data_IF_456740404658
#
_entry.id   IF_456740404658
#
_cell.length_a   1.000
_cell.length_b   1.000
_cell.length_c   1.000
_cell.angle_alpha   90.00
_cell.angle_beta   90.00
_cell.angle_gamma   90.00
#
_symmetry.space_group_name_H-M   'P 1'
#
loop_
_entity.id
_entity.type
_entity.pdbx_description
1 polymer ?
#
# COMPACT_ATOMS: atom_id res chain seq x y z
N UNK A 1 27.56 3.52 11.05
CA UNK A 1 27.11 4.96 9.86
C UNK A 1 26.62 4.53 7.98
N UNK A 2 26.93 3.63 8.14
CA UNK A 2 27.13 3.35 6.41
C UNK A 2 24.96 2.84 5.91
N UNK A 3 25.10 2.55 6.96
CA UNK A 3 23.13 1.80 6.65
C UNK A 3 22.25 2.63 6.96
N UNK A 4 22.14 3.89 7.67
CA UNK A 4 21.01 4.42 8.27
C UNK A 4 20.94 5.74 6.85
N UNK A 5 22.38 5.85 6.27
CA UNK A 5 22.40 7.11 5.23
C UNK A 5 20.96 6.03 3.85
N UNK A 6 21.30 5.01 3.49
CA UNK A 6 20.58 4.55 2.44
C UNK A 6 19.02 3.75 2.99
N UNK A 7 18.58 3.82 4.70
CA UNK A 7 17.36 3.25 4.72
C UNK A 7 16.45 4.83 4.63
N UNK A 8 17.01 5.97 4.88
CA UNK A 8 16.45 7.14 4.67
C UNK A 8 16.05 7.63 3.50
N UNK A 9 16.60 7.01 2.39
CA UNK A 9 16.98 7.09 1.24
C UNK A 9 15.18 6.48 0.75
N UNK A 10 15.74 4.99 1.07
CA UNK A 10 14.66 4.42 0.46
C UNK A 10 13.35 4.79 1.56
N UNK A 11 13.55 5.10 2.74
CA UNK A 11 11.86 5.46 3.23
C UNK A 11 11.14 6.50 2.33
N UNK A 12 12.09 7.66 1.85
CA UNK A 12 11.95 8.71 1.14
C UNK A 12 11.01 8.17 0.00
N UNK A 13 11.37 7.66 -0.80
CA UNK A 13 11.29 7.18 -2.27
C UNK A 13 10.42 5.92 -1.88
N UNK A 14 9.72 5.37 -1.09
CA UNK A 14 8.66 4.99 -0.64
C UNK A 14 7.62 5.28 -0.51
N UNK A 15 7.53 6.69 0.79
CA UNK A 15 6.93 7.62 1.03
C UNK A 15 6.69 8.68 -0.07
N UNK A 16 7.26 8.64 -1.30
CA UNK A 16 7.01 9.13 -2.52
C UNK A 16 6.20 8.61 -3.13
N UNK A 17 6.11 7.27 -3.45
CA UNK A 17 5.61 6.53 -4.04
C UNK A 17 3.63 6.58 -3.87
N UNK A 18 3.73 5.98 -2.39
CA UNK A 18 2.63 6.09 -1.23
C UNK A 18 1.93 7.40 -1.87
N UNK A 19 2.52 8.56 -1.35
CA UNK A 19 1.77 10.04 -1.97
C UNK A 19 1.43 9.95 -3.45
N UNK A 20 2.46 9.97 -4.34
CA UNK A 20 2.16 9.66 -5.64
C UNK A 20 0.81 9.01 -5.81
N UNK A 21 1.01 7.65 -5.26
CA UNK A 21 -0.64 6.69 -5.64
C UNK A 21 -1.72 7.61 -4.73
N UNK A 22 -1.82 7.69 -3.44
CA UNK A 22 -2.72 8.75 -2.91
C UNK A 22 -3.38 10.01 -3.82
N UNK A 23 -2.12 11.08 -4.18
CA UNK A 23 -2.42 11.64 -5.15
C UNK A 23 -3.59 11.80 -5.97
N UNK A 24 -3.10 10.67 -7.15
CA UNK A 24 -4.03 10.23 -8.13
C UNK A 24 -5.16 9.17 -7.90
N UNK A 25 -5.14 9.06 -6.63
CA UNK A 25 -6.50 8.42 -6.11
C UNK A 25 -7.51 9.04 -5.66
N UNK A 26 -6.90 10.08 -5.14
CA UNK A 26 -7.51 11.54 -4.63
C UNK A 26 -8.25 12.06 -5.57
N UNK A 27 -7.46 12.60 -6.61
CA UNK A 27 -8.23 13.44 -7.83
C UNK A 27 -9.07 12.33 -8.56
N UNK A 28 -9.21 11.42 -8.61
CA UNK A 28 -10.23 10.59 -8.89
C UNK A 28 -11.59 10.33 -8.19
N UNK A 29 -11.32 11.01 -6.78
CA UNK A 29 -12.66 11.12 -5.89
C UNK A 29 -13.13 12.48 -6.22
N UNK A 30 -13.70 13.03 -6.39
CA UNK A 30 -15.02 14.44 -6.35
C UNK A 30 -15.25 14.48 -7.88
N UNK A 31 -16.32 15.30 -7.96
CA UNK A 31 -16.88 15.99 -8.94
C UNK A 31 -16.17 17.45 -9.55
N UNK A 32 -15.81 17.91 -8.55
CA UNK A 32 -15.77 19.31 -8.40
C UNK A 32 -13.72 19.39 -8.04
N UNK A 33 -13.57 20.49 -8.51
CA UNK A 33 -11.90 20.79 -8.61
C UNK A 33 -11.78 20.75 -7.11
N UNK A 34 -12.35 21.68 -6.11
CA UNK A 34 -12.07 21.71 -4.58
C UNK A 34 -12.59 20.18 -4.25
N UNK A 35 -12.85 19.70 -4.61
CA UNK A 35 -13.16 18.07 -3.65
C UNK A 35 -11.91 17.30 -4.01
N UNK A 36 -11.66 17.55 -5.16
CA UNK A 36 -10.46 16.54 -5.51
C UNK A 36 -8.99 17.01 -4.62
N UNK A 37 -9.13 18.47 -4.68
CA UNK A 37 -7.91 19.00 -3.91
C UNK A 37 -7.85 18.88 -2.10
N UNK A 38 -9.13 18.58 -1.94
CA UNK A 38 -9.42 17.97 -0.40
C UNK A 38 -9.29 16.62 -0.21
N UNK A 39 -9.56 15.93 -0.80
CA UNK A 39 -9.17 14.39 -1.23
C UNK A 39 -7.63 13.77 -1.40
N UNK A 40 -7.34 14.69 -2.48
CA UNK A 40 -5.57 14.87 -2.30
C UNK A 40 -5.06 15.06 -1.08
N UNK A 41 -5.46 16.06 -0.21
CA UNK A 41 -4.90 16.60 0.99
C UNK A 41 -4.92 15.63 2.25
N UNK A 42 -6.47 15.02 2.40
CA UNK A 42 -6.86 13.87 3.66
C UNK A 42 -6.15 12.53 2.80
N UNK A 43 -5.43 12.68 1.29
CA UNK A 43 -4.75 11.24 1.31
C UNK A 43 -3.09 11.08 2.05
N UNK A 44 -2.58 12.13 1.72
CA UNK A 44 -1.65 12.86 1.61
C UNK A 44 -0.90 13.27 3.22
N UNK A 45 -1.90 13.28 3.82
CA UNK A 45 -1.47 13.60 5.75
C UNK A 45 -1.97 12.09 6.35
N UNK A 46 -2.79 11.02 5.58
CA UNK A 46 -2.90 9.47 5.81
C UNK A 46 -1.45 9.10 5.79
N UNK A 47 -1.27 9.34 4.75
CA UNK A 47 0.10 8.36 4.00
C UNK A 47 1.31 8.76 5.26
N UNK A 48 1.40 10.10 5.27
CA UNK A 48 2.19 10.85 6.19
C UNK A 48 2.37 10.17 7.79
N UNK A 49 0.78 10.13 8.13
CA UNK A 49 0.51 9.41 9.35
C UNK A 49 0.78 8.09 9.63
N UNK A 50 0.51 7.94 8.37
CA UNK A 50 0.49 5.56 8.31
C UNK A 50 2.16 5.27 8.35
N UNK A 51 3.08 6.72 7.84
CA UNK A 51 4.60 6.03 7.90
C UNK A 51 5.14 6.35 9.22
N UNK A 52 4.59 7.54 9.72
CA UNK A 52 5.97 8.68 10.49
C UNK A 52 5.22 8.39 11.90
N UNK A 53 3.58 7.54 12.02
CA UNK A 53 3.53 7.69 13.46
C UNK A 53 3.56 6.53 14.32
N UNK A 54 4.03 5.78 14.05
CA UNK A 54 5.28 4.48 14.56
C UNK A 54 6.53 4.85 15.30
N UNK A 55 7.06 5.78 14.18
CA UNK A 55 8.73 6.20 14.57
C UNK A 55 8.18 7.36 15.92
N UNK A 56 7.46 8.31 15.76
CA UNK A 56 6.90 9.16 16.66
C UNK A 56 6.58 8.79 18.29
N UNK A 57 5.82 7.52 17.91
CA UNK A 57 4.96 7.45 19.38
C UNK A 57 6.02 6.91 20.06
N UNK A 58 7.43 6.31 19.31
CA UNK A 58 8.10 5.37 20.69
C UNK A 58 8.73 6.07 21.84
N UNK A 59 9.01 7.00 21.60
CA UNK A 59 9.57 7.38 22.90
C UNK A 59 8.53 8.01 24.06
N UNK A 60 7.00 8.14 24.02
CA UNK A 60 6.03 8.20 24.34
C UNK A 60 5.66 7.02 26.10
N UNK A 61 4.87 7.85 26.37
CA UNK A 61 4.02 6.88 27.53
C UNK A 61 3.25 5.99 26.88
N UNK A 62 2.69 5.15 27.39
CA UNK A 62 2.05 3.65 26.97
C UNK A 62 0.85 4.15 26.65
N UNK A 63 0.17 5.33 27.38
CA UNK A 63 -1.37 5.71 26.88
C UNK A 63 -0.86 6.37 25.75
N UNK A 64 -0.15 7.42 25.60
CA UNK A 64 -0.16 8.07 23.93
C UNK A 64 0.31 7.15 23.11
N UNK A 65 1.24 6.10 23.36
CA UNK A 65 1.68 4.52 22.39
C UNK A 65 -0.35 4.26 22.16
N UNK A 66 -1.17 3.80 23.15
CA UNK A 66 -2.19 3.06 22.49
C UNK A 66 -2.74 4.21 21.53
N UNK A 67 -3.08 5.01 21.96
CA UNK A 67 -3.97 6.11 21.33
C UNK A 67 -3.28 6.48 19.79
N UNK A 68 -1.95 6.24 19.97
CA UNK A 68 -1.16 6.56 18.62
C UNK A 68 -1.22 5.21 17.29
N UNK A 69 -1.19 4.01 18.22
CA UNK A 69 -1.48 2.36 17.76
C UNK A 69 -2.80 2.67 16.68
N UNK A 70 -3.82 3.37 17.29
CA UNK A 70 -5.10 3.27 17.42
C UNK A 70 -5.09 3.87 15.79
N UNK A 71 -4.42 5.53 15.88
CA UNK A 71 -4.79 5.97 14.79
C UNK A 71 -3.80 5.70 13.46
N UNK A 72 -2.68 5.14 14.38
CA UNK A 72 -2.08 4.33 12.81
C UNK A 72 -2.72 3.30 12.34
N UNK A 73 -3.53 2.99 12.79
CA UNK A 73 -4.05 1.30 12.13
C UNK A 73 -5.87 1.97 11.70
N UNK A 74 -5.50 3.23 11.86
CA UNK A 74 -7.01 4.42 10.80
C UNK A 74 -6.50 4.54 9.88
N UNK A 75 -5.07 5.29 10.12
CA UNK A 75 -3.98 5.71 8.73
C UNK A 75 -3.98 4.78 7.97
N UNK A 76 -3.57 3.33 8.15
CA UNK A 76 -2.91 2.34 7.25
C UNK A 76 -4.43 1.55 6.75
N UNK A 77 -5.22 1.79 7.17
CA UNK A 77 -6.36 1.20 6.71
C UNK A 77 -7.00 1.90 5.75
N UNK A 78 -6.93 3.43 5.58
CA UNK A 78 -7.56 4.03 5.00
C UNK A 78 -6.44 4.73 3.54
N UNK A 79 -5.25 4.35 3.96
CA UNK A 79 -3.75 4.61 3.01
C UNK A 79 -4.04 3.46 1.89
N UNK A 80 -4.30 1.67 2.72
CA UNK A 80 -4.19 0.88 1.99
C UNK A 80 -5.46 0.66 0.82
N UNK A 81 -6.35 1.35 1.43
CA UNK A 81 -7.94 1.11 0.82
C UNK A 81 -7.88 2.45 -0.61
N UNK A 82 -6.84 3.67 -0.25
CA UNK A 82 -7.18 3.95 -1.05
C UNK A 82 -5.61 3.33 -2.57
N UNK A 83 -4.69 3.45 -2.02
CA UNK A 83 -3.96 2.02 -2.97
C UNK A 83 -4.48 1.69 -3.37
N UNK A 84 -5.28 0.12 -2.79
CA UNK A 84 -5.65 -0.46 -3.51
C UNK A 84 -7.31 0.07 -4.82
N UNK A 85 -7.70 1.15 -4.14
CA UNK A 85 -8.49 1.92 -5.39
C UNK A 85 -7.51 2.15 -6.94
N UNK A 86 -6.25 2.39 -6.29
CA UNK A 86 -5.72 3.00 -7.87
C UNK A 86 -5.19 1.59 -8.10
N UNK A 87 -4.76 0.86 -7.71
CA UNK A 87 -4.22 -0.41 -8.33
C UNK A 87 -5.48 -1.21 -9.10
N UNK A 88 -6.91 -1.40 -8.95
CA UNK A 88 -8.25 -1.65 -9.30
C UNK A 88 -8.11 -0.69 -10.42
N UNK A 89 -8.06 0.81 -10.46
CA UNK A 89 -8.69 0.98 -11.40
C UNK A 89 -7.50 1.59 -12.55
N UNK A 90 -6.62 1.22 -12.40
CA UNK A 90 -5.27 1.09 -12.87
C UNK A 90 -5.51 -0.69 -14.05
N UNK A 91 -5.60 -1.57 -13.11
CA UNK A 91 -5.96 -2.69 -13.41
C UNK A 91 -6.73 -2.64 -14.67
N UNK A 92 -7.88 -1.93 -14.67
CA UNK A 92 -8.99 -1.98 -15.35
C UNK A 92 -9.13 -0.83 -16.85
N UNK A 93 -8.31 0.33 -16.82
CA UNK A 93 -7.57 1.34 -17.67
C UNK A 93 -7.00 0.09 -18.64
N UNK A 94 -5.80 -0.82 -17.95
CA UNK A 94 -5.27 -1.73 -18.76
C UNK A 94 -6.36 -2.66 -19.20
N UNK A 95 -6.93 -3.16 -18.89
CA UNK A 95 -8.17 -3.96 -19.22
C UNK A 95 -9.26 -3.26 -20.49
N UNK A 96 -9.20 -2.63 -20.13
CA UNK A 96 -10.07 -1.60 -21.14
C UNK A 96 -9.12 -1.15 -22.86
N UNK A 97 -8.24 -0.91 -22.06
CA UNK A 97 -7.11 -1.14 -23.74
C UNK A 97 -7.01 -2.20 -24.31
N UNK A 98 -6.71 -3.09 -23.54
CA UNK A 98 -6.82 -4.86 -24.28
C UNK A 98 -7.97 -4.90 -25.15
N UNK A 99 -9.32 -4.52 -24.41
CA UNK A 99 -10.60 -4.89 -24.91
C UNK A 99 -10.44 -4.35 -26.39
N UNK A 100 -10.12 -3.14 -26.67
CA UNK A 100 -10.15 -2.22 -27.54
C UNK A 100 -9.36 -2.47 -28.57
N UNK A 101 -8.55 -3.45 -27.98
CA UNK A 101 -7.32 -3.61 -29.58
C UNK A 101 -8.13 -4.72 -30.06
N UNK A 102 -9.07 -5.16 -29.77
CA UNK A 102 -10.10 -6.10 -30.51
C UNK A 102 -10.62 -6.12 -31.84
N UNK A 103 -10.69 -6.91 -32.92
CA UNK A 103 -10.90 -6.12 -34.16
C UNK A 103 -12.05 -5.80 -33.63
N UNK A 104 -12.63 -4.98 -34.06
CA UNK A 104 -13.99 -4.94 -34.01
C UNK A 104 -14.67 -4.70 -35.31
N UNK A 105 -15.25 -6.50 -35.42
CA UNK A 105 -15.96 -6.78 -36.93
C UNK A 105 -16.89 -6.08 -36.48
N UNK A 106 -17.32 -5.04 -38.33
CA UNK A 106 -17.99 -4.20 -38.27
C UNK A 106 -19.25 -4.95 -38.71
N UNK A 107 -19.92 -5.31 -38.14
CA UNK A 107 -21.58 -6.31 -38.72
C UNK A 107 -22.22 -4.96 -39.37
N UNK A 108 -22.85 -5.60 -40.89
CA UNK A 108 -23.65 -4.81 -41.23
C UNK A 108 -24.61 -4.11 -40.54
N UNK A 109 -25.28 -3.13 -40.59
CA UNK A 109 -26.57 -2.22 -39.87
C UNK A 109 -27.90 -3.23 -40.05
N UNK A 110 -28.42 -3.80 -39.49
CA UNK A 110 -29.35 -4.71 -39.22
C UNK A 110 -30.76 -4.12 -38.44
N UNK A 111 -31.64 -4.70 -38.92
CA UNK A 111 -33.03 -3.81 -38.49
C UNK A 111 -33.27 -4.39 -37.00
N UNK A 112 -33.85 -4.05 -36.03
CA UNK A 112 -33.92 -4.86 -34.72
C UNK A 112 -34.91 -5.56 -34.94
N UNK A 113 -34.49 -6.57 -34.15
CA UNK A 113 -35.52 -8.46 -34.18
C UNK A 113 -37.08 -7.69 -33.77
N UNK A 114 -37.18 -6.78 -32.77
CA UNK A 114 -38.47 -6.56 -32.33
C UNK A 114 -39.31 -5.44 -33.35
N UNK A 115 -38.63 -5.15 -34.45
CA UNK A 115 -39.50 -4.27 -35.25
C UNK A 115 -39.34 -5.21 -36.45
N UNK A 116 -38.57 -6.18 -36.85
CA UNK A 116 -38.95 -7.46 -37.62
C UNK A 116 -40.17 -8.33 -37.06
N UNK A 117 -40.25 -8.56 -35.96
CA UNK A 117 -41.66 -9.49 -35.20
C UNK A 117 -42.62 -8.59 -35.16
N UNK A 118 -42.71 -7.49 -35.03
CA UNK A 118 -43.63 -6.51 -35.31
C UNK A 118 -44.43 -6.35 -36.65
N UNK A 119 -43.80 -6.35 -37.89
CA UNK A 119 -43.74 -6.49 -38.81
C UNK A 119 -44.77 -7.57 -39.29
N UNK A 120 -44.04 -8.50 -38.84
CA UNK A 120 -44.13 -10.16 -39.01
C UNK A 120 -45.44 -10.75 -38.35
N UNK A 121 -45.91 -9.71 -37.17
CA UNK A 121 -47.43 -10.13 -36.67
C UNK A 121 -48.53 -9.43 -37.69
N UNK A 122 -47.83 -8.43 -38.32
CA UNK A 122 -48.96 -7.84 -38.99
C UNK A 122 -49.28 -8.16 -40.02
N UNK A 123 -48.74 -8.82 -40.80
CA UNK A 123 -48.79 -10.00 -42.07
C UNK A 123 -49.58 -10.77 -41.77
N UNK A 124 -49.25 -11.49 -40.86
CA UNK A 124 -49.69 -12.94 -40.39
C UNK A 124 -51.07 -12.64 -40.17
N UNK A 125 -51.43 -11.22 -39.20
CA UNK A 125 -53.11 -11.04 -39.23
C UNK A 125 -53.58 -10.62 -40.28
N UNK A 126 -52.87 -10.20 -41.25
CA UNK A 126 -53.50 -9.53 -42.38
C UNK A 126 -53.91 -11.09 -43.24
N UNK A 127 -53.05 -12.02 -43.44
CA UNK A 127 -52.69 -13.01 -44.06
C UNK A 127 -54.20 -14.05 -43.39
N UNK A 128 -54.32 -14.20 -41.80
CA UNK A 128 -55.44 -15.23 -41.65
C UNK A 128 -56.83 -14.29 -41.64
N UNK A 129 -56.90 -12.82 -41.85
CA UNK A 129 -58.00 -11.94 -42.52
C UNK A 129 -58.15 -12.81 -43.59
N UNK A 130 -57.29 -12.48 -44.79
CA UNK A 130 -57.43 -13.07 -45.93
C UNK A 130 -57.67 -14.48 -46.10
N UNK A 131 -57.69 -15.38 -45.20
CA UNK A 131 -57.95 -16.68 -45.48
C UNK A 131 -59.57 -17.04 -44.66
N UNK A 132 -59.38 -16.39 -43.71
CA UNK A 132 -60.94 -16.41 -43.24
C UNK A 132 -62.38 -16.01 -44.59
N UNK A 133 -61.66 -14.92 -45.86
CA UNK A 133 -62.53 -14.80 -46.27
C UNK A 133 -63.51 -15.75 -47.72
N UNK A 134 -64.34 -16.55 -47.73
CA UNK A 134 -65.05 -16.77 -48.66
C UNK A 134 -65.23 -16.22 -50.38
N UNK A 135 -64.54 -16.80 -51.16
CA UNK A 135 -64.65 -16.52 -52.90
C UNK A 135 -66.15 -16.43 -53.00
N UNK A 136 -66.67 -15.53 -53.35
CA UNK A 136 -68.27 -15.53 -54.42
C UNK A 136 -68.00 -14.61 -55.56
N UNK A 137 -66.69 -13.95 -56.15
CA UNK A 137 -66.60 -13.55 -57.48
C UNK A 137 -65.24 -13.65 -57.97
N UNK A 138 -64.12 -12.78 -57.27
CA UNK A 138 -62.93 -12.37 -58.06
C UNK A 138 -61.70 -13.17 -56.80
N UNK A 139 -61.87 -14.99 -57.47
CA UNK A 139 -61.62 -15.83 -56.66
C UNK A 139 -59.97 -15.73 -56.87
N UNK A 140 -59.49 -15.27 -57.71
CA UNK A 140 -58.19 -14.99 -58.91
C UNK A 140 -57.27 -13.59 -57.89
N UNK A 141 -58.04 -12.91 -58.04
CA UNK A 141 -57.41 -11.68 -56.73
C UNK A 141 -57.31 -12.32 -55.69
N UNK A 142 -58.11 -12.76 -54.40
CA UNK A 142 -57.98 -12.90 -53.53
C UNK A 142 -56.82 -14.07 -53.25
N UNK A 143 -56.65 -15.30 -53.92
CA UNK A 143 -55.88 -16.00 -54.30
C UNK A 143 -54.21 -15.46 -54.41
N UNK A 144 -54.65 -14.53 -55.36
CA UNK A 144 -52.78 -14.04 -55.58
C UNK A 144 -52.28 -12.78 -54.23
N UNK A 145 -53.54 -12.47 -53.50
CA UNK A 145 -53.37 -11.70 -52.15
C UNK A 145 -53.00 -12.64 -51.03
N UNK A 146 -53.51 -13.93 -50.94
CA UNK A 146 -52.68 -14.86 -49.67
C UNK A 146 -51.34 -15.17 -50.40
N UNK A 147 -51.15 -15.49 -51.84
CA UNK A 147 -49.80 -15.94 -52.34
C UNK A 147 -48.70 -14.73 -51.85
N UNK A 148 -48.91 -13.72 -52.17
CA UNK A 148 -48.05 -12.46 -51.99
C UNK A 148 -48.42 -12.03 -50.07
N UNK A 149 -48.94 -12.62 -49.16
CA UNK A 149 -49.12 -12.22 -48.07
C UNK A 149 -48.32 -13.58 -46.79
N UNK A 150 -48.33 -14.54 -47.92
CA UNK A 150 -47.23 -15.27 -47.62
C UNK A 150 -45.84 -15.32 -48.16
N UNK A 151 -45.66 -15.04 -49.02
CA UNK A 151 -44.07 -14.73 -49.66
C UNK A 151 -43.63 -13.82 -49.16
N UNK A 152 -44.51 -12.77 -48.22
CA UNK A 152 -44.06 -11.78 -47.17
C UNK A 152 -43.42 -12.32 -46.20
N UNK A 153 -44.58 -13.50 -45.11
CA UNK A 153 -44.25 -13.69 -44.03
C UNK A 153 -43.00 -14.65 -44.16
N UNK A 154 -42.59 -15.39 -45.49
CA UNK A 154 -41.71 -16.08 -45.63
C UNK A 154 -40.35 -15.35 -45.63
N UNK A 155 -40.18 -14.13 -46.54
CA UNK A 155 -39.70 -13.36 -46.45
C UNK A 155 -39.09 -12.55 -44.84
N UNK A 156 -39.99 -12.39 -44.09
CA UNK A 156 -40.24 -11.65 -42.68
C UNK A 156 -39.30 -13.19 -41.92
N UNK A 157 -39.20 -14.24 -42.09
CA UNK A 157 -38.65 -15.38 -40.81
C UNK A 157 -37.43 -15.29 -42.09
N UNK A 158 -37.09 -15.12 -43.03
CA UNK A 158 -35.66 -15.19 -42.98
C UNK A 158 -34.94 -14.54 -42.57
N UNK A 159 -35.41 -13.04 -42.58
CA UNK A 159 -34.89 -11.91 -42.29
C UNK A 159 -34.65 -11.82 -40.45
N UNK A 160 -35.72 -12.35 -39.65
CA UNK A 160 -35.45 -12.67 -38.43
C UNK A 160 -34.39 -13.77 -38.20
N UNK A 161 -34.27 -14.64 -39.09
CA UNK A 161 -33.06 -15.70 -39.02
C UNK A 161 -31.93 -15.40 -38.81
N UNK A 162 -31.73 -14.45 -39.84
CA UNK A 162 -30.49 -13.40 -40.06
C UNK A 162 -29.97 -12.72 -38.98
N UNK A 163 -31.22 -12.03 -38.71
CA UNK A 163 -31.18 -10.94 -37.47
C UNK A 163 -30.49 -11.37 -36.38
N UNK A 164 -31.18 -13.14 -35.71
CA UNK A 164 -30.60 -14.01 -34.65
C UNK A 164 -29.36 -14.42 -34.52
N UNK A 165 -29.22 -14.34 -35.93
CA UNK A 165 -27.55 -14.99 -36.49
C UNK A 165 -26.40 -13.77 -36.19
N UNK A 166 -26.88 -12.70 -36.24
CA UNK A 166 -26.38 -11.53 -36.21
C UNK A 166 -25.95 -10.92 -34.58
N UNK A 167 -27.28 -11.28 -34.16
CA UNK A 167 -27.23 -10.94 -32.50
C UNK A 167 -26.50 -11.84 -31.84
N UNK A 168 -26.40 -13.29 -32.18
CA UNK A 168 -25.64 -14.26 -31.59
C UNK A 168 -23.87 -14.18 -31.73
N UNK A 169 -23.74 -13.67 -32.79
CA UNK A 169 -22.28 -12.92 -33.44
C UNK A 169 -21.94 -11.59 -32.27
N UNK A 170 -22.83 -10.47 -32.04
CA UNK A 170 -22.97 -9.21 -31.69
C UNK A 170 -22.51 -9.87 -29.87
N UNK A 171 -23.23 -11.22 -29.29
CA UNK A 171 -23.13 -11.71 -27.75
C UNK A 171 -21.26 -12.16 -27.21
N UNK A 172 -21.52 -12.99 -28.96
CA UNK A 172 -20.45 -13.33 -28.91
C UNK A 172 -18.90 -13.09 -29.15
N UNK A 173 -19.00 -11.91 -29.57
CA UNK A 173 -17.66 -10.71 -29.44
C UNK A 173 -18.30 -9.81 -28.51
N UNK A 174 -18.83 -9.51 -27.96
CA UNK A 174 -18.99 -8.70 -26.35
C UNK A 174 -18.64 -9.68 -25.50
N UNK A 175 -18.62 -10.97 -24.85
CA UNK A 175 -18.12 -12.02 -24.45
C UNK A 175 -16.96 -11.75 -24.41
N UNK A 176 -16.03 -12.20 -25.65
CA UNK A 176 -14.78 -11.89 -25.60
C UNK A 176 -14.41 -10.55 -25.46
N UNK A 177 -14.51 -9.61 -25.63
CA UNK A 177 -14.07 -8.12 -25.35
C UNK A 177 -14.28 -8.06 -23.59
N UNK A 178 -15.22 -8.71 -23.18
CA UNK A 178 -15.65 -8.88 -21.15
C UNK A 178 -14.17 -9.99 -20.55
N UNK A 179 -14.08 -11.02 -21.98
CA UNK A 179 -13.02 -11.70 -21.20
C UNK A 179 -11.94 -10.87 -21.12
N UNK A 180 -11.55 -10.33 -22.46
CA UNK A 180 -10.20 -9.48 -22.20
C UNK A 180 -9.99 -8.66 -21.13
N UNK A 181 -10.95 -7.87 -21.06
CA UNK A 181 -10.93 -6.79 -20.04
C UNK A 181 -10.36 -7.26 -18.73
N UNK A 182 -10.50 -8.88 -18.42
CA UNK A 182 -10.54 -9.36 -16.67
C UNK A 182 -9.14 -9.79 -17.19
N UNK A 183 -8.16 -9.81 -15.69
CA UNK A 183 -6.61 -10.13 -15.69
C UNK A 183 -6.91 -11.90 -15.85
N UNK A 184 -6.26 -12.84 -16.54
CA UNK A 184 -6.42 -14.23 -16.66
C UNK A 184 -5.96 -14.59 -15.65
N UNK A 185 -5.18 -14.41 -14.81
CA UNK A 185 -4.45 -14.66 -13.58
C UNK A 185 -5.89 -14.63 -12.59
N UNK A 186 -6.22 -13.03 -12.42
CA UNK A 186 -7.43 -13.35 -11.09
C UNK A 186 -8.93 -14.38 -11.62
N UNK A 187 -9.29 -14.20 -12.73
CA UNK A 187 -9.86 -14.82 -13.73
C UNK A 187 -9.73 -15.97 -13.34
N UNK A 188 -8.68 -16.95 -13.64
CA UNK A 188 -8.35 -18.65 -13.31
C UNK A 188 -8.91 -18.87 -11.76
N UNK A 189 -8.12 -17.82 -10.67
CA UNK A 189 -8.35 -17.94 -9.43
C UNK A 189 -9.53 -17.75 -8.95
N UNK A 190 -10.36 -16.87 -9.23
CA UNK A 190 -11.84 -16.88 -9.18
C UNK A 190 -12.56 -18.23 -9.89
N UNK A 191 -12.32 -18.56 -10.83
CA UNK A 191 -13.30 -20.04 -11.10
C UNK A 191 -12.62 -21.36 -9.71
N UNK A 192 -10.85 -21.37 -9.73
CA UNK A 192 -10.91 -22.10 -8.38
C UNK A 192 -11.35 -21.57 -6.89
N UNK A 193 -11.31 -20.83 -6.75
CA UNK A 193 -11.74 -20.38 -5.47
C UNK A 193 -13.36 -20.33 -5.26
N UNK A 194 -14.94 -20.18 -5.79
CA UNK A 194 -15.91 -19.54 -6.45
C UNK A 194 -15.55 -18.55 -5.57
N UNK A 195 -14.73 -17.43 -5.16
CA UNK A 195 -15.28 -15.90 -4.75
C UNK A 195 -15.45 -15.10 -6.39
N UNK A 196 -15.86 -14.37 -6.66
CA UNK A 196 -15.99 -12.78 -7.39
C UNK A 196 -14.85 -12.12 -7.76
N UNK A 197 -14.57 -12.32 -9.25
CA UNK A 197 -13.17 -11.42 -9.68
C UNK A 197 -12.90 -9.96 -9.08
N UNK A 198 -14.37 -9.32 -8.64
CA UNK A 198 -14.27 -8.31 -7.68
C UNK A 198 -13.42 -7.97 -6.74
N UNK A 199 -13.85 -9.31 -5.78
CA UNK A 199 -13.17 -9.71 -4.25
C UNK A 199 -11.96 -9.51 -4.33
N UNK A 200 -10.86 -10.64 -5.90
CA UNK A 200 -10.06 -11.51 -5.47
C UNK A 200 -8.86 -9.96 -6.15
N UNK A 201 -9.52 -9.39 -7.22
CA UNK A 201 -8.79 -7.84 -7.60
C UNK A 201 -8.71 -7.02 -6.31
N UNK A 202 -9.99 -6.34 -5.35
CA UNK A 202 -9.29 -6.23 -4.32
C UNK A 202 -8.64 -6.38 -3.17
N UNK A 203 -8.81 -7.75 -2.93
CA UNK A 203 -7.53 -8.17 -2.27
C UNK A 203 -6.21 -8.49 -2.50
N UNK A 204 -5.88 -8.48 -3.90
CA UNK A 204 -4.50 -8.44 -4.73
C UNK A 204 -4.08 -7.19 -4.41
N UNK A 205 -4.66 -6.00 -5.02
CA UNK A 205 -4.81 -4.84 -4.45
C UNK A 205 -4.42 -4.25 -3.03
N UNK A 206 -5.28 -4.59 -2.33
CA UNK A 206 -5.13 -4.56 -0.68
C UNK A 206 -3.47 -5.09 -0.37
N UNK A 207 -3.36 -6.33 -0.74
CA UNK A 207 -2.09 -6.99 -0.49
C UNK A 207 -0.56 -6.56 -0.70
N UNK A 208 -0.73 -5.94 -1.77
CA UNK A 208 0.29 -4.80 -2.62
C UNK A 208 0.25 -3.59 -1.70
N UNK A 209 -0.81 -2.74 -1.45
CA UNK A 209 -0.88 -1.58 -0.62
C UNK A 209 -0.09 -1.90 0.57
N UNK A 210 -0.45 -3.35 0.89
CA UNK A 210 -0.23 -3.33 2.54
C UNK A 210 1.13 -3.32 2.74
N UNK A 211 2.08 -4.26 1.66
CA UNK A 211 2.93 -4.68 1.57
C UNK A 211 4.19 -3.38 1.71
N UNK A 212 3.74 -2.06 0.25
CA UNK A 212 4.06 -1.02 0.39
C UNK A 212 4.32 -0.66 1.60
N UNK A 213 3.18 -0.02 2.43
CA UNK A 213 2.80 0.73 3.39
C UNK A 213 3.91 -0.13 4.86
N UNK A 214 3.74 -1.34 4.72
CA UNK A 214 4.48 -2.39 5.67
C UNK A 214 6.22 -1.81 5.71
N UNK A 215 6.80 -2.10 3.85
CA UNK A 215 7.76 -1.56 4.04
C UNK A 215 8.37 -0.10 4.83
N UNK A 216 7.58 0.92 3.96
CA UNK A 216 7.53 2.46 4.06
C UNK A 216 7.44 2.69 5.61
N UNK A 217 6.69 2.29 6.43
CA UNK A 217 7.01 1.96 8.00
C UNK A 217 8.32 1.54 8.68
N UNK A 218 8.16 0.27 8.28
CA UNK A 218 9.82 -0.42 8.81
C UNK A 218 11.28 0.63 8.15
N UNK A 219 11.16 1.06 7.29
CA UNK A 219 11.81 2.45 6.69
C UNK A 219 12.09 3.25 7.53
N UNK A 220 10.83 3.91 8.08
CA UNK A 220 11.01 5.11 8.29
C UNK A 220 11.02 5.00 10.25
N UNK A 221 10.44 3.43 10.54
CA UNK A 221 11.23 2.95 12.11
C UNK A 221 12.51 2.85 12.06
N UNK A 222 13.10 2.15 11.28
CA UNK A 222 14.23 1.96 10.75
C UNK A 222 15.23 3.56 10.67
N UNK A 223 14.83 4.62 10.01
CA UNK A 223 15.84 5.76 9.73
C UNK A 223 15.70 6.67 11.09
N UNK A 224 14.89 6.90 11.70
CA UNK A 224 15.08 7.48 13.34
C UNK A 224 15.89 6.75 14.44
N UNK A 225 16.20 6.04 14.05
CA UNK A 225 16.81 5.15 15.07
C UNK A 225 18.16 6.13 15.37
N UNK A 226 17.72 6.20 17.16
CA UNK A 226 18.60 7.16 17.63
C UNK A 226 19.95 6.88 16.80
N UNK A 227 21.04 7.68 16.44
CA UNK A 227 22.42 6.96 16.69
C UNK A 227 23.40 7.45 17.50
N UNK A 228 23.93 6.15 18.06
CA UNK A 228 24.78 6.42 19.48
C UNK A 228 26.13 7.81 19.65
N UNK A 229 26.13 7.90 18.50
CA UNK A 229 27.56 8.72 18.20
C UNK A 229 26.94 10.67 18.60
N UNK A 230 25.54 10.83 18.85
CA UNK A 230 25.21 12.02 18.40
C UNK A 230 25.30 12.81 20.06
N UNK A 231 25.65 11.75 21.28
CA UNK A 231 25.40 12.32 22.65
C UNK A 231 26.45 13.06 23.11
N UNK A 232 27.96 12.21 22.47
CA UNK A 232 29.11 12.38 22.47
C UNK A 232 29.60 14.16 22.18
N UNK A 233 28.87 14.91 21.24
CA UNK A 233 29.84 15.84 20.83
C UNK A 233 28.65 17.40 21.73
N UNK A 234 28.16 17.22 22.03
CA UNK A 234 27.29 18.67 22.65
C UNK A 234 27.46 18.31 24.34
N UNK A 235 28.70 17.78 24.72
CA UNK A 235 28.92 18.34 25.97
C UNK A 235 30.40 18.53 26.15
N UNK A 236 30.57 19.48 25.97
CA UNK A 236 32.18 19.82 25.12
C UNK A 236 32.80 21.65 25.11
N UNK A 237 31.74 21.76 26.31
CA UNK A 237 32.53 23.59 26.87
C UNK A 237 32.06 23.65 28.18
N UNK A 238 32.96 23.42 28.66
CA UNK A 238 32.90 24.09 30.42
C UNK A 238 34.21 25.08 30.57
N UNK A 239 32.78 26.43 30.42
CA UNK A 239 33.62 27.32 30.84
C UNK A 239 34.03 27.07 32.55
N UNK A 240 35.13 27.82 32.53
CA UNK A 240 35.69 27.69 33.74
C UNK A 240 35.48 28.57 34.56
N UNK A 241 34.65 28.15 35.79
CA UNK A 241 34.25 29.44 37.09
C UNK A 241 34.68 28.31 38.10
N UNK A 242 35.83 28.84 38.92
CA UNK A 242 36.32 28.44 39.55
C UNK A 242 36.03 29.37 41.34
N UNK A 243 35.03 28.41 41.91
CA UNK A 243 34.53 28.83 42.96
C UNK A 243 34.63 27.26 44.00
N UNK A 244 34.91 27.17 45.33
CA UNK A 244 35.54 26.06 46.02
C UNK A 244 34.53 26.55 47.29
N UNK A 245 33.59 24.90 47.28
CA UNK A 245 33.36 24.67 48.74
C UNK A 245 32.47 23.45 49.24
N UNK A 246 33.47 22.52 49.71
CA UNK A 246 32.55 21.26 50.79
C UNK A 246 30.98 20.32 50.63
N UNK A 247 31.26 19.55 50.60
CA UNK A 247 30.50 18.27 51.63
C UNK A 247 29.97 17.67 51.24
N UNK A 248 29.68 16.53 50.32
CA UNK A 248 29.03 15.38 51.30
C UNK A 248 27.66 15.12 51.22
N UNK A 249 27.51 13.76 50.07
CA UNK A 249 26.61 13.06 50.41
C UNK A 249 26.22 11.77 49.14
N UNK A 250 27.24 10.49 49.01
CA UNK A 250 27.34 9.36 48.54
C UNK A 250 27.24 8.60 49.52
N UNK A 251 26.56 7.18 49.27
CA UNK A 251 26.52 6.23 48.24
C UNK A 251 26.25 5.08 47.47
N UNK A 252 26.06 4.41 46.11
CA UNK A 252 26.88 3.19 46.64
C UNK A 252 27.82 3.13 45.23
N UNK A 253 29.30 3.33 45.52
CA UNK A 253 30.30 3.94 44.81
C UNK A 253 31.85 2.44 45.13
N UNK A 254 31.42 2.15 46.29
CA UNK A 254 32.56 1.41 47.37
C UNK A 254 32.35 0.00 46.27
N UNK A 255 31.82 -0.61 45.73
CA UNK A 255 32.37 -2.13 45.46
C UNK A 255 32.71 -2.08 43.90
N UNK A 256 32.21 -1.22 43.49
CA UNK A 256 32.92 -1.05 41.37
C UNK A 256 34.40 -0.17 41.54
N UNK A 257 35.01 0.49 42.77
CA UNK A 257 36.37 0.85 43.15
C UNK A 257 36.99 -0.18 43.87
N UNK A 258 36.88 -1.00 44.25
CA UNK A 258 37.14 -2.24 44.64
C UNK A 258 37.87 -3.25 44.01
N UNK A 259 36.72 -3.25 42.78
CA UNK A 259 37.45 -4.04 42.04
C UNK A 259 38.08 -3.47 40.37
N UNK A 260 38.05 -2.11 40.54
CA UNK A 260 38.44 -1.62 39.58
C UNK A 260 40.33 -1.64 39.81
N UNK A 261 40.57 -1.30 41.47
CA UNK A 261 42.23 -1.47 42.32
C UNK A 261 43.03 -3.05 42.05
N UNK A 262 42.11 -3.89 42.71
CA UNK A 262 42.49 -5.00 42.31
C UNK A 262 42.78 -5.74 41.17
N UNK A 263 41.96 -5.15 39.90
CA UNK A 263 42.47 -5.89 38.70
C UNK A 263 43.65 -4.22 38.23
N UNK A 264 43.87 -3.38 38.33
CA UNK A 264 44.63 -2.41 38.15
C UNK A 264 46.26 -2.91 38.87
N UNK A 265 45.99 -3.40 40.24
CA UNK A 265 47.13 -4.11 40.96
C UNK A 265 47.96 -5.18 39.96
N UNK A 266 46.99 -6.05 39.17
CA UNK A 266 47.03 -7.01 38.77
C UNK A 266 47.91 -6.48 37.52
N UNK A 267 47.41 -5.69 36.36
CA UNK A 267 47.69 -5.53 35.44
C UNK A 267 49.15 -4.58 35.56
N UNK A 268 49.35 -3.87 36.32
CA UNK A 268 50.80 -2.99 36.65
C UNK A 268 51.52 -4.74 36.99
N UNK A 269 51.20 -5.30 37.99
CA UNK A 269 52.30 -6.64 38.38
C UNK A 269 52.30 -7.40 36.82
N UNK A 270 51.73 -7.74 36.00
CA UNK A 270 51.54 -8.40 34.79
C UNK A 270 52.52 -7.64 33.90
N UNK A 271 53.07 -6.55 34.41
CA UNK A 271 54.15 -5.31 33.44
C UNK A 271 53.10 -4.48 32.23
N UNK A 272 51.86 -4.97 32.19
CA UNK A 272 51.02 -4.58 31.31
C UNK A 272 50.52 -2.69 31.48
N UNK A 273 50.77 -2.00 32.83
CA UNK A 273 50.64 -0.77 32.89
C UNK A 273 52.09 -0.39 33.64
N UNK A 274 52.21 1.03 33.25
CA UNK A 274 53.16 1.76 33.97
C UNK A 274 52.50 2.18 35.28
N UNK A 275 53.31 2.38 36.86
CA UNK A 275 52.66 3.19 37.53
C UNK A 275 52.49 4.40 37.80
N UNK A 276 52.10 5.28 36.65
CA UNK A 276 52.27 6.39 36.29
C UNK A 276 50.73 7.03 36.13
N UNK A 277 50.58 8.20 36.26
CA UNK A 277 48.92 8.75 36.10
C UNK A 277 48.69 8.44 34.59
N UNK A 278 49.41 9.07 33.84
CA UNK A 278 49.07 8.79 32.41
C UNK A 278 49.07 7.44 32.16
N UNK A 279 49.57 6.32 32.64
CA UNK A 279 49.56 4.77 32.00
C UNK A 279 48.19 4.38 32.59
N UNK A 280 47.81 4.58 34.10
CA UNK A 280 46.24 4.61 34.64
C UNK A 280 45.31 4.88 33.37
N UNK A 281 45.48 6.35 33.32
CA UNK A 281 44.62 7.19 32.61
C UNK A 281 44.22 6.33 31.25
N UNK A 282 45.37 5.67 30.52
CA UNK A 282 44.94 5.69 29.32
C UNK A 282 44.68 3.92 29.40
N UNK A 283 44.99 3.24 30.52
CA UNK A 283 44.41 1.90 30.56
C UNK A 283 43.26 1.83 31.07
N UNK A 284 42.60 2.37 31.63
CA UNK A 284 41.13 3.11 32.24
C UNK A 284 40.05 3.43 31.73
N UNK A 285 40.53 4.82 30.70
CA UNK A 285 40.13 5.68 29.86
C UNK A 285 39.31 6.71 30.92
N UNK A 286 39.89 7.06 32.23
CA UNK A 286 39.26 7.70 33.08
C UNK A 286 39.83 9.07 33.79
N UNK A 287 39.66 10.10 34.42
CA UNK A 287 39.94 11.65 34.30
C UNK A 287 41.38 11.31 35.68
N UNK A 288 41.69 12.81 35.38
CA UNK A 288 43.31 12.93 35.96
C UNK A 288 42.82 12.49 37.40
N UNK A 289 41.93 13.37 37.87
CA UNK A 289 41.81 12.93 39.35
C UNK A 289 41.68 11.80 39.93
N UNK A 290 40.70 10.62 39.14
CA UNK A 290 40.57 9.60 39.29
C UNK A 290 41.80 8.83 39.51
N UNK A 291 42.71 8.96 38.03
CA UNK A 291 43.88 8.36 37.98
C UNK A 291 44.94 8.31 38.68
N UNK A 292 44.42 9.76 39.72
CA UNK A 292 46.22 10.42 40.38
C UNK A 292 45.03 9.62 41.89
N UNK A 293 44.32 9.48 42.13
CA UNK A 293 43.29 8.94 43.59
C UNK A 293 43.53 7.14 43.66
N UNK A 294 43.90 6.12 42.61
CA UNK A 294 44.31 5.35 42.39
C UNK A 294 45.37 4.61 42.41
N UNK A 295 46.59 5.80 41.55
CA UNK A 295 47.43 5.74 41.98
C UNK A 295 48.18 6.28 43.14
N UNK A 296 47.54 6.43 44.53
CA UNK A 296 47.89 7.08 46.05
C UNK A 296 47.35 6.29 46.85
N UNK A 297 46.58 5.20 45.94
CA UNK A 297 45.98 4.35 47.11
C UNK A 297 46.36 2.30 46.58
N UNK A 298 47.54 2.27 45.23
CA UNK A 298 48.55 1.91 45.23
C UNK A 298 50.26 1.95 45.84
N UNK A 299 50.14 3.07 45.74
CA UNK A 299 51.60 3.82 46.51
C UNK A 299 51.50 3.62 48.10
N UNK A 300 50.68 3.75 48.97
CA UNK A 300 50.35 3.77 50.15
C UNK A 300 50.18 2.37 50.48
N UNK A 301 50.69 1.55 50.91
CA UNK A 301 50.44 0.31 51.39
C UNK A 301 49.45 0.48 52.31
N UNK A 302 48.24 -0.12 52.45
CA UNK A 302 47.26 -0.56 53.25
C UNK A 302 48.27 -1.38 54.55
N UNK A 303 48.30 -0.72 56.11
CA UNK A 303 48.59 -1.18 57.02
C UNK A 303 47.45 -1.56 57.71
N UNK A 304 47.37 -3.00 57.75
CA UNK A 304 46.19 -3.26 58.92
C UNK A 304 44.91 -3.59 58.26
N UNK A 305 45.03 -5.28 58.21
CA UNK A 305 44.14 -6.33 58.61
C UNK A 305 44.19 -7.82 58.15
N UNK A 306 45.14 -8.49 58.83
CA UNK A 306 45.42 -9.55 58.91
C UNK A 306 45.42 -9.89 60.24
N UNK A 307 44.82 -10.99 61.09
CA UNK A 307 44.87 -11.19 62.54
C UNK A 307 46.19 -11.79 63.01
#
# INVERSE_FOLDING_TARGET
MIWLRPARLLAVAATGTAICMSVLAGWQRGGWPSERLVWVAVGVVLVGGAHLLPALCRPAPLAVRGVGIVLWLGCMVAASYGHATFFLLSQSHAGTLRATSLPANSLPAHRSLPAVMSERASVTAELAVANARRCVRDCPSLRARRVSLAARLDALDAEAGEVRRLQGIEDTNAARRDSARDDPVTARLGALIGMAVSKLDLFAGLTFAAVLEGIACLLWWIALLPSPDRGAAAAGNPVVTIVPSETVGSPPIVAETETELTQLTRDIAAGLVRPTVSGIRQHLHCSQAKAAALRRQIVTPTAGSTA
#
